data_IF_948275533865
#
_entry.id   IF_948275533865
#
_cell.length_a   1.000
_cell.length_b   1.000
_cell.length_c   1.000
_cell.angle_alpha   90.00
_cell.angle_beta   90.00
_cell.angle_gamma   90.00
#
_symmetry.space_group_name_H-M   'P 1'
#
loop_
_entity.id
_entity.type
_entity.pdbx_description
1 polymer ?
#
# COMPACT_ATOMS: atom_id res chain seq x y z
N UNK A 1 -10.30 19.80 -21.96
CA UNK A 1 -10.76 18.87 -22.21
C UNK A 1 -9.62 17.66 -21.67
N UNK A 2 -10.09 17.77 -20.05
CA UNK A 2 -8.76 17.43 -19.39
C UNK A 2 -9.35 16.66 -18.20
N UNK A 3 -10.56 15.90 -17.94
CA UNK A 3 -11.16 15.68 -17.03
C UNK A 3 -12.05 13.87 -17.71
N UNK A 4 -10.93 12.96 -18.06
CA UNK A 4 -11.78 12.18 -18.04
C UNK A 4 -12.13 11.57 -16.52
N UNK A 5 -13.37 11.32 -16.31
CA UNK A 5 -14.04 10.87 -14.79
C UNK A 5 -13.29 9.23 -14.92
N UNK A 6 -12.42 9.11 -13.99
CA UNK A 6 -12.11 7.58 -13.85
C UNK A 6 -12.80 6.83 -13.35
N UNK A 7 -13.73 5.92 -14.23
CA UNK A 7 -14.30 4.81 -13.80
C UNK A 7 -13.59 4.14 -12.98
N UNK A 8 -13.72 4.03 -11.37
CA UNK A 8 -13.45 3.19 -10.14
C UNK A 8 -13.85 2.15 -10.65
N UNK A 9 -13.92 0.96 -10.78
CA UNK A 9 -14.46 -0.48 -10.92
C UNK A 9 -13.60 -0.55 -9.55
N UNK A 10 -14.22 -0.53 -8.01
CA UNK A 10 -13.84 -0.94 -6.93
C UNK A 10 -14.49 -2.43 -7.02
N UNK A 11 -15.43 -3.00 -7.72
CA UNK A 11 -15.60 -4.90 -7.47
C UNK A 11 -14.69 -5.37 -8.36
N UNK A 12 -13.38 -4.98 -8.28
CA UNK A 12 -12.31 -5.83 -9.50
C UNK A 12 -11.14 -6.75 -8.64
N UNK A 13 -11.82 -7.26 -9.03
CA UNK A 13 -10.92 -9.02 -9.02
C UNK A 13 -9.41 -8.64 -9.04
N UNK A 14 -8.75 -8.70 -7.97
CA UNK A 14 -6.95 -8.65 -7.91
C UNK A 14 -6.77 -10.32 -8.06
N UNK A 15 -6.42 -10.23 -9.19
CA UNK A 15 -5.01 -11.70 -9.28
C UNK A 15 -4.26 -11.49 -8.91
N UNK A 16 -3.81 -12.98 -8.30
CA UNK A 16 -2.54 -12.57 -7.72
C UNK A 16 -1.27 -12.02 -8.13
N UNK A 17 -1.22 -11.96 -9.06
CA UNK A 17 -0.44 -11.28 -10.15
C UNK A 17 -0.02 -9.63 -9.20
N UNK A 18 -1.72 -9.07 -8.92
CA UNK A 18 -1.47 -7.75 -8.82
C UNK A 18 -1.56 -7.80 -7.59
N UNK A 19 -1.62 -8.31 -6.67
CA UNK A 19 -1.45 -8.64 -5.53
C UNK A 19 -0.14 -8.48 -5.19
N UNK A 20 0.60 -9.18 -5.90
CA UNK A 20 2.35 -9.39 -5.36
C UNK A 20 2.76 -7.91 -5.92
N UNK A 21 2.14 -7.35 -7.06
CA UNK A 21 2.71 -5.87 -7.68
C UNK A 21 1.95 -4.74 -5.69
N UNK A 22 1.22 -5.01 -5.79
CA UNK A 22 0.67 -4.26 -4.89
C UNK A 22 1.13 -4.32 -3.60
N UNK A 23 1.90 -5.67 -3.10
CA UNK A 23 2.68 -6.07 -2.16
C UNK A 23 4.09 -5.13 -1.99
N UNK A 24 4.56 -5.05 -3.55
CA UNK A 24 6.41 -4.77 -3.83
C UNK A 24 5.89 -2.45 -3.78
N UNK A 25 4.81 -2.69 -4.68
CA UNK A 25 4.45 -1.21 -4.81
C UNK A 25 4.20 -0.82 -2.72
N UNK A 26 3.32 -1.21 -2.17
CA UNK A 26 3.18 -0.32 -0.75
C UNK A 26 5.26 -0.90 -0.38
N UNK A 27 5.79 -1.64 -0.30
CA UNK A 27 7.22 -1.95 0.54
C UNK A 27 7.61 -0.67 -0.35
N UNK A 28 7.84 -0.29 -1.40
CA UNK A 28 8.46 0.96 -2.02
C UNK A 28 8.05 1.95 -1.03
N UNK A 29 6.73 2.25 -0.97
CA UNK A 29 5.89 3.74 -0.50
C UNK A 29 6.83 3.87 1.09
N UNK A 30 6.27 2.54 1.83
CA UNK A 30 6.78 2.86 2.75
C UNK A 30 8.37 2.70 3.20
N UNK A 31 8.84 2.22 2.64
CA UNK A 31 10.66 2.45 2.08
C UNK A 31 10.94 3.94 2.37
N UNK A 32 10.31 4.50 1.37
CA UNK A 32 10.23 5.90 0.74
C UNK A 32 9.68 6.75 2.22
N UNK A 33 9.00 6.80 2.95
CA UNK A 33 8.22 7.48 3.42
C UNK A 33 9.14 7.26 4.86
N UNK A 34 9.87 6.00 5.38
CA UNK A 34 10.92 5.93 6.32
C UNK A 34 12.06 6.41 6.18
N UNK A 35 12.81 6.42 4.98
CA UNK A 35 14.13 7.33 4.77
C UNK A 35 13.64 9.02 4.66
N UNK A 36 12.21 9.30 4.22
CA UNK A 36 12.21 10.79 4.75
C UNK A 36 11.92 11.13 5.85
N UNK A 37 11.68 10.79 6.58
CA UNK A 37 11.37 10.51 8.09
C UNK A 37 12.89 10.67 8.67
N UNK A 38 13.55 9.77 8.73
CA UNK A 38 15.02 9.68 8.91
C UNK A 38 15.70 11.07 8.48
N UNK A 39 15.63 11.76 7.27
CA UNK A 39 16.38 12.50 6.61
C UNK A 39 15.86 13.66 7.07
N UNK A 40 14.56 13.56 7.30
CA UNK A 40 13.79 15.00 8.35
C UNK A 40 14.24 15.42 9.90
N UNK A 41 14.32 13.82 10.64
CA UNK A 41 14.71 14.18 11.79
C UNK A 41 16.64 13.74 12.10
N UNK A 42 16.89 12.90 11.57
CA UNK A 42 17.93 13.02 11.84
C UNK A 42 19.73 13.72 10.98
N UNK A 43 18.88 14.21 9.24
CA UNK A 43 19.43 14.75 8.57
C UNK A 43 20.64 13.89 7.85
N UNK A 44 20.19 12.45 8.01
CA UNK A 44 21.44 11.18 7.48
C UNK A 44 20.65 10.58 7.02
N UNK A 45 21.03 10.39 5.54
CA UNK A 45 20.80 9.15 4.58
C UNK A 45 20.40 8.08 4.81
N UNK A 46 19.79 7.24 6.30
CA UNK A 46 19.92 5.79 6.66
C UNK A 46 19.32 5.12 5.38
N UNK A 47 19.47 3.91 5.14
CA UNK A 47 18.54 2.92 4.40
C UNK A 47 18.28 1.52 5.73
N UNK A 48 17.31 2.06 5.73
CA UNK A 48 16.76 0.69 6.36
C UNK A 48 15.53 0.12 6.20
N UNK A 49 16.12 0.04 4.56
CA UNK A 49 15.47 -1.33 3.36
C UNK A 49 16.25 -2.93 4.22
N UNK A 50 14.98 -3.58 3.59
CA UNK A 50 16.03 -5.18 3.96
C UNK A 50 17.08 -5.62 2.82
N UNK A 51 17.88 -6.03 2.95
CA UNK A 51 18.85 -6.57 2.19
C UNK A 51 19.75 -5.32 1.63
N UNK A 52 19.54 -4.22 2.15
CA UNK A 52 19.76 -2.45 1.68
C UNK A 52 19.13 -2.59 0.35
N UNK A 53 18.04 -3.15 0.02
CA UNK A 53 16.73 -3.09 -1.08
C UNK A 53 15.97 -1.85 -1.09
N UNK A 54 15.44 -0.96 -1.99
CA UNK A 54 14.69 -0.01 -1.61
C UNK A 54 12.74 -0.75 -0.93
N UNK A 55 12.77 -1.87 0.04
CA UNK A 55 11.48 -2.16 0.37
C UNK A 55 11.60 -2.39 1.60
N UNK A 56 10.23 -2.34 2.15
CA UNK A 56 10.04 -2.55 3.53
C UNK A 56 8.89 -3.49 3.52
N UNK A 57 9.01 -4.78 3.72
CA UNK A 57 8.18 -5.72 3.59
C UNK A 57 6.63 -5.75 4.62
N UNK A 58 6.79 -5.45 5.37
CA UNK A 58 6.09 -4.75 6.49
C UNK A 58 4.95 -3.99 5.93
N UNK A 59 5.42 -2.41 5.37
CA UNK A 59 4.35 -2.17 4.32
C UNK A 59 3.65 -2.83 3.62
N UNK A 60 4.51 -3.67 2.81
CA UNK A 60 4.17 -4.66 1.55
C UNK A 60 2.78 -5.07 1.93
N UNK A 61 3.03 -6.35 3.08
CA UNK A 61 2.35 -7.07 3.91
C UNK A 61 0.97 -6.22 4.84
N UNK A 62 1.08 -5.27 5.22
CA UNK A 62 -0.16 -4.42 5.67
C UNK A 62 -0.71 -3.98 4.34
N UNK A 63 -0.52 -3.42 3.61
CA UNK A 63 -1.15 -2.85 2.36
C UNK A 63 -2.26 -3.85 1.75
N UNK A 64 -1.05 -5.20 1.36
CA UNK A 64 -2.14 -6.26 1.15
C UNK A 64 -2.83 -6.43 2.06
N UNK A 65 -2.54 -6.91 3.41
CA UNK A 65 -3.67 -7.46 4.27
C UNK A 65 -4.84 -6.58 4.32
N UNK A 66 -4.68 -4.80 4.06
CA UNK A 66 -5.80 -4.16 4.74
C UNK A 66 -6.78 -4.06 3.13
N UNK A 67 -6.04 -4.53 2.32
CA UNK A 67 -6.86 -4.76 0.64
C UNK A 67 -7.89 -5.80 1.10
N UNK A 68 -7.63 -7.17 1.33
CA UNK A 68 -8.02 -8.23 1.42
C UNK A 68 -9.34 -8.12 2.90
N UNK A 69 -8.53 -7.92 4.10
CA UNK A 69 -9.42 -7.40 4.89
C UNK A 69 -11.00 -6.79 4.52
N UNK A 70 -10.30 -5.31 4.20
CA UNK A 70 -11.42 -4.57 3.81
C UNK A 70 -11.94 -4.63 2.82
N UNK A 71 -12.09 -5.63 1.88
CA UNK A 71 -13.07 -5.95 0.89
C UNK A 71 -13.71 -7.23 1.91
N UNK A 72 -13.59 -7.75 2.25
CA UNK A 72 -14.41 -8.45 3.40
C UNK A 72 -15.57 -7.59 4.20
N UNK A 73 -14.68 -6.48 4.76
CA UNK A 73 -15.93 -5.47 5.83
C UNK A 73 -16.30 -4.77 4.59
N UNK A 74 -16.07 -4.63 3.53
CA UNK A 74 -16.78 -3.58 2.75
C UNK A 74 -17.98 -4.16 2.09
N UNK A 75 -18.24 -5.61 1.89
CA UNK A 75 -19.43 -6.26 1.49
C UNK A 75 -20.35 -6.40 2.54
N UNK A 76 -19.76 -5.79 3.99
CA UNK A 76 -20.80 -5.90 4.92
C UNK A 76 -21.24 -4.58 5.92
N UNK A 77 -20.08 -3.33 5.34
CA UNK A 77 -20.67 -2.33 5.81
C UNK A 77 -22.25 -1.69 5.88
N UNK A 78 -22.77 -2.46 5.06
CA UNK A 78 -24.73 -1.82 5.17
C UNK A 78 -25.10 -2.39 6.41
N UNK A 79 -23.96 -3.24 7.01
CA UNK A 79 -24.97 -3.93 8.24
C UNK A 79 -23.58 -3.32 9.85
N UNK A 80 -22.64 -2.79 9.54
CA UNK A 80 -21.54 -1.98 10.48
C UNK A 80 -22.13 -0.80 10.63
N UNK A 81 -22.63 0.03 10.23
CA UNK A 81 -22.70 1.41 10.17
C UNK A 81 -24.36 1.68 10.39
N UNK A 82 -25.32 0.33 10.47
CA UNK A 82 -26.69 0.50 10.95
C UNK A 82 -26.53 -0.14 11.92
#
# INVERSE_FOLDING_TARGET
AVWKKLKLDYNRDYSVYSLILLFFTFSFMGWVWEVLLHVYEDGMFVNRGVMHGPWLPIYGCGGVLVIVLLRKFADRTALTFA
#
